data_IF_735468214110
#
_entry.id   IF_735468214110
#
_cell.length_a   1.000
_cell.length_b   1.000
_cell.length_c   1.000
_cell.angle_alpha   90.00
_cell.angle_beta   90.00
_cell.angle_gamma   90.00
#
_symmetry.space_group_name_H-M   'P 1'
#
loop_
_entity.id
_entity.type
_entity.pdbx_description
1 polymer ?
#
# COMPACT_ATOMS: atom_id res chain seq x y z
N UNK A 1 24.02 -21.43 -3.77
CA UNK A 1 22.22 -20.89 -4.54
C UNK A 1 21.43 -21.90 -4.37
N UNK A 2 21.30 -23.03 -3.82
CA UNK A 2 20.60 -23.76 -2.84
C UNK A 2 20.16 -23.20 -1.58
N UNK A 3 20.97 -23.01 -0.45
CA UNK A 3 20.39 -22.46 0.48
C UNK A 3 19.45 -21.14 0.49
N UNK A 4 19.84 -20.05 -0.90
CA UNK A 4 18.58 -19.07 -1.14
C UNK A 4 17.43 -19.28 -1.65
N UNK A 5 17.33 -20.68 -2.19
CA UNK A 5 16.44 -20.63 -2.72
C UNK A 5 15.35 -21.71 -1.60
N UNK A 6 15.97 -22.03 -0.96
CA UNK A 6 15.51 -22.35 0.13
C UNK A 6 14.96 -21.77 1.14
N UNK A 7 15.54 -20.92 1.51
CA UNK A 7 14.86 -19.65 2.54
C UNK A 7 14.11 -18.38 1.77
N UNK A 8 13.91 -18.91 0.57
CA UNK A 8 13.20 -17.92 -0.30
C UNK A 8 12.11 -18.89 -0.32
N UNK A 9 12.11 -20.28 -0.14
CA UNK A 9 10.53 -21.09 -0.01
C UNK A 9 10.14 -20.92 1.24
N UNK A 10 10.62 -21.00 2.14
CA UNK A 10 10.74 -20.86 3.49
C UNK A 10 9.43 -19.56 3.67
N UNK A 11 10.01 -18.35 3.61
CA UNK A 11 9.54 -16.72 3.29
C UNK A 11 8.26 -17.12 2.20
N UNK A 12 8.19 -18.05 1.39
CA UNK A 12 7.15 -17.55 0.61
C UNK A 12 5.58 -18.74 1.50
N UNK A 13 6.26 -19.83 1.99
CA UNK A 13 5.52 -20.99 2.83
C UNK A 13 4.73 -19.93 3.45
N UNK A 14 5.44 -19.55 4.51
CA UNK A 14 5.43 -18.38 6.02
C UNK A 14 4.37 -17.32 5.28
N UNK A 15 4.62 -16.59 4.13
CA UNK A 15 3.81 -15.60 3.71
C UNK A 15 2.26 -16.60 3.51
N UNK A 16 2.24 -17.68 2.68
CA UNK A 16 1.08 -18.24 1.99
C UNK A 16 0.37 -18.58 3.37
N UNK A 17 0.86 -19.18 4.87
CA UNK A 17 0.45 -19.06 5.93
C UNK A 17 -0.75 -18.14 6.23
N UNK A 18 -0.26 -16.80 5.99
CA UNK A 18 -0.75 -15.67 6.65
C UNK A 18 -2.23 -15.57 5.87
N UNK A 19 -2.28 -16.43 4.50
CA UNK A 19 -3.45 -15.73 3.85
C UNK A 19 -3.74 -14.82 3.33
N UNK A 20 -2.89 -13.83 3.56
CA UNK A 20 -3.33 -12.00 3.27
C UNK A 20 -2.70 -12.04 2.17
N UNK A 21 -1.63 -12.76 1.19
CA UNK A 21 -0.90 -12.00 0.29
C UNK A 21 -0.75 -12.86 -0.79
N UNK A 22 -1.09 -12.45 -1.78
CA UNK A 22 -0.87 -13.22 -3.23
C UNK A 22 0.48 -13.36 -3.50
N UNK A 23 1.14 -14.63 -3.92
CA UNK A 23 2.28 -14.86 -4.47
C UNK A 23 2.51 -14.60 -5.80
N UNK A 24 3.42 -13.76 -6.44
CA UNK A 24 3.76 -13.05 -7.82
C UNK A 24 4.34 -13.87 -8.26
N UNK A 25 5.79 -14.30 -7.62
CA UNK A 25 7.04 -15.00 -7.65
C UNK A 25 6.87 -16.65 -8.55
N UNK A 26 7.52 -16.65 -9.42
CA UNK A 26 7.79 -18.22 -9.44
C UNK A 26 8.62 -18.83 -9.01
N UNK A 27 8.81 -20.01 -9.02
CA UNK A 27 9.84 -20.89 -7.97
C UNK A 27 10.85 -21.39 -8.16
N UNK A 28 10.73 -21.14 -9.87
CA UNK A 28 12.26 -21.66 -10.74
C UNK A 28 12.59 -19.85 -11.18
N UNK A 29 14.28 -19.80 -10.79
CA UNK A 29 14.83 -18.48 -11.35
C UNK A 29 16.05 -17.83 -9.92
N UNK A 30 16.04 -16.73 -9.96
CA UNK A 30 16.51 -15.89 -9.07
C UNK A 30 15.50 -15.65 -7.68
N UNK A 31 17.18 -16.15 -6.69
CA UNK A 31 16.01 -16.30 -5.27
C UNK A 31 15.68 -14.80 -5.22
N UNK A 32 14.02 -15.23 -5.02
CA UNK A 32 13.42 -13.93 -4.71
C UNK A 32 12.04 -14.16 -4.05
N UNK A 33 11.23 -13.26 -3.61
CA UNK A 33 9.82 -13.40 -3.65
C UNK A 33 8.85 -12.04 -3.76
N UNK A 34 8.27 -12.03 -4.57
CA UNK A 34 7.51 -11.29 -4.69
C UNK A 34 5.94 -11.35 -4.50
N UNK A 35 5.00 -10.55 -3.79
CA UNK A 35 3.88 -10.37 -3.13
C UNK A 35 3.20 -9.52 -2.92
N UNK A 36 1.80 -9.62 -3.38
CA UNK A 36 0.37 -8.34 -2.90
C UNK A 36 -0.40 -8.58 -2.69
N UNK A 37 -0.65 -7.66 -1.46
CA UNK A 37 -1.90 -8.16 -0.52
C UNK A 37 -3.05 -8.25 -1.93
N UNK A 38 -4.14 -9.26 -1.06
CA UNK A 38 -5.20 -9.83 -1.17
C UNK A 38 -6.49 -9.05 -1.62
N UNK A 39 -6.36 -8.10 -0.70
CA UNK A 39 -7.50 -6.83 -0.01
C UNK A 39 -7.07 -5.82 -0.03
N UNK A 40 -7.14 -4.51 -0.56
CA UNK A 40 -6.02 -3.19 -0.26
C UNK A 40 -7.35 -2.36 0.27
N UNK A 41 -8.16 -2.51 0.23
CA UNK A 41 -9.75 -1.90 0.97
C UNK A 41 -9.03 -0.60 1.73
N UNK A 42 -8.10 -0.81 2.65
CA UNK A 42 -7.70 0.36 4.12
C UNK A 42 -6.19 0.32 3.68
N UNK A 43 -5.31 -0.76 3.61
CA UNK A 43 -4.40 -0.12 3.58
C UNK A 43 -3.61 -0.64 2.12
N UNK A 44 -2.61 -0.31 1.51
CA UNK A 44 -1.71 -0.73 0.53
C UNK A 44 0.27 -1.03 1.00
N UNK A 45 0.48 -1.83 -0.43
CA UNK A 45 1.59 -2.74 -0.11
C UNK A 45 2.48 -1.29 0.24
N UNK A 46 2.38 -0.32 0.23
CA UNK A 46 3.37 0.87 0.45
C UNK A 46 3.57 1.51 1.86
N UNK A 47 2.39 1.22 2.63
CA UNK A 47 2.25 1.18 3.87
C UNK A 47 2.62 -0.17 4.82
N UNK A 48 2.66 -1.12 4.13
CA UNK A 48 3.21 -2.22 4.93
C UNK A 48 4.75 -2.35 4.71
N UNK A 49 5.29 -1.52 3.71
CA UNK A 49 6.54 -1.45 3.23
C UNK A 49 6.98 -0.30 3.97
N UNK A 50 6.67 0.80 4.32
CA UNK A 50 6.87 1.91 5.20
C UNK A 50 7.06 1.38 6.73
N UNK A 51 6.14 0.63 7.24
CA UNK A 51 6.01 0.02 8.31
C UNK A 51 6.97 -0.88 8.93
N UNK A 52 7.18 -1.96 7.74
CA UNK A 52 8.72 -2.69 7.96
C UNK A 52 9.49 -1.89 8.29
N UNK A 53 10.20 -0.28 7.80
CA UNK A 53 11.02 0.08 7.94
C UNK A 53 11.19 0.49 9.69
N UNK A 54 9.91 0.31 10.60
CA UNK A 54 10.23 0.50 12.05
C UNK A 54 11.02 -1.19 12.89
N UNK A 55 11.06 -2.07 12.05
CA UNK A 55 11.94 -3.29 12.50
C UNK A 55 13.36 -3.24 11.59
N UNK A 56 13.46 -2.54 10.95
CA UNK A 56 14.89 -3.00 10.32
C UNK A 56 14.80 -3.44 8.90
N UNK A 57 13.56 -3.57 8.26
CA UNK A 57 13.39 -4.10 6.97
C UNK A 57 13.49 -3.11 5.86
N UNK A 58 14.68 -3.36 4.68
CA UNK A 58 13.81 -2.39 3.85
C UNK A 58 13.42 -3.07 2.62
N UNK A 59 11.99 -3.04 2.51
CA UNK A 59 11.15 -4.41 1.27
C UNK A 59 10.80 -3.13 0.44
N UNK A 60 11.17 -2.98 -0.71
CA UNK A 60 11.00 -2.34 -1.71
C UNK A 60 9.08 -2.66 -2.01
N UNK A 61 8.29 -1.27 -2.60
CA UNK A 61 6.81 -1.53 -2.91
C UNK A 61 6.97 -1.23 -4.26
N UNK A 62 6.53 -1.52 -5.09
CA UNK A 62 6.08 -0.77 -6.78
C UNK A 62 5.41 -0.85 -7.42
N UNK A 63 4.64 -0.57 -8.31
CA UNK A 63 3.49 -1.15 -9.21
C UNK A 63 4.33 -1.30 -10.41
N UNK A 64 3.24 -2.52 -10.84
CA UNK A 64 3.48 -3.42 -12.44
C UNK A 64 3.57 -2.13 -13.59
N UNK A 65 4.14 -2.70 -14.91
CA UNK A 65 4.62 -2.27 -15.75
C UNK A 65 3.12 -1.67 -16.57
N UNK A 66 3.23 -0.89 -17.85
CA UNK A 66 1.97 -0.13 -18.33
C UNK A 66 0.86 -1.45 -18.41
N UNK A 67 0.85 -2.05 -18.39
CA UNK A 67 -0.15 -3.04 -18.56
C UNK A 67 -0.96 -3.81 -17.13
N UNK A 68 -0.72 -3.54 -16.23
CA UNK A 68 -0.64 -4.47 -15.04
C UNK A 68 -0.52 -3.29 -13.98
N UNK A 69 -0.71 -2.27 -13.72
CA UNK A 69 -0.17 -1.04 -13.06
C UNK A 69 -1.01 -1.01 -11.49
N UNK A 70 -2.57 -1.61 -11.71
CA UNK A 70 -3.18 -1.52 -10.77
C UNK A 70 -2.53 -2.81 -9.70
N UNK A 71 -2.04 -3.62 -10.21
CA UNK A 71 -1.00 -4.12 -9.44
C UNK A 71 0.52 -3.39 -8.91
N UNK A 72 -0.09 -3.23 -7.22
CA UNK A 72 1.20 -3.13 -6.09
C UNK A 72 2.17 -4.36 -5.93
N UNK A 73 3.03 -4.57 -6.11
CA UNK A 73 4.34 -5.51 -5.26
C UNK A 73 4.92 -5.56 -4.54
N UNK A 74 5.33 -5.65 -3.01
CA UNK A 74 6.46 -5.58 -2.56
C UNK A 74 7.48 -7.10 -2.78
N UNK A 75 8.68 -6.96 -2.94
CA UNK A 75 10.01 -7.92 -3.53
C UNK A 75 10.65 -8.02 -2.23
N UNK A 76 10.87 -9.15 -2.02
CA UNK A 76 11.98 -9.44 -1.31
C UNK A 76 13.16 -10.43 -1.73
N UNK A 77 14.47 -9.79 -2.07
CA UNK A 77 15.36 -10.70 -2.68
C UNK A 77 16.46 -11.52 -1.73
N UNK A 78 16.88 -12.68 -1.86
CA UNK A 78 17.45 -13.87 -1.05
C UNK A 78 18.71 -13.60 -1.19
N UNK A 79 19.57 -13.14 -0.69
CA UNK A 79 20.97 -13.29 -1.03
C UNK A 79 21.61 -14.30 0.12
N UNK A 80 23.12 -14.06 0.01
CA UNK A 80 24.15 -15.32 0.36
C UNK A 80 23.75 -15.14 1.85
N UNK A 81 24.51 -13.56 2.54
CA UNK A 81 23.81 -13.68 3.61
C UNK A 81 22.31 -13.77 4.70
N UNK A 82 21.54 -13.66 3.55
CA UNK A 82 19.86 -13.75 4.24
C UNK A 82 19.98 -15.32 4.81
N UNK A 83 20.28 -15.41 6.02
CA UNK A 83 19.82 -16.52 6.79
C UNK A 83 18.33 -17.41 6.76
N UNK A 84 18.11 -18.40 7.40
CA UNK A 84 16.86 -18.76 7.72
C UNK A 84 15.87 -18.17 8.64
N UNK A 85 17.09 -18.34 9.93
CA UNK A 85 16.56 -16.88 11.00
C UNK A 85 15.92 -16.15 10.57
N UNK A 86 16.30 -15.27 9.58
CA UNK A 86 16.19 -13.88 9.36
C UNK A 86 14.60 -14.36 8.11
N UNK A 87 14.87 -15.15 7.42
CA UNK A 87 13.41 -15.56 6.83
C UNK A 87 12.31 -15.58 7.78
N UNK A 88 12.60 -16.12 8.65
CA UNK A 88 11.54 -16.35 9.98
C UNK A 88 11.16 -15.07 10.74
N UNK A 89 12.10 -14.60 10.95
CA UNK A 89 11.82 -12.75 11.72
C UNK A 89 11.17 -12.07 10.91
N UNK A 90 11.41 -12.02 9.63
CA UNK A 90 10.65 -11.33 8.43
C UNK A 90 8.94 -11.65 8.63
N UNK A 91 8.68 -13.26 8.55
CA UNK A 91 7.68 -13.51 8.66
C UNK A 91 6.70 -12.83 9.70
N UNK A 92 7.70 -12.99 11.04
CA UNK A 92 6.59 -12.70 12.27
C UNK A 92 6.36 -11.01 12.37
N UNK A 93 7.58 -10.72 11.82
CA UNK A 93 7.53 -8.72 12.12
C UNK A 93 6.54 -8.45 10.99
N UNK A 94 6.02 -8.94 9.70
CA UNK A 94 5.33 -8.92 8.93
C UNK A 94 3.32 -9.39 9.44
N UNK A 95 3.59 -10.26 10.04
CA UNK A 95 2.21 -10.41 10.46
C UNK A 95 1.99 -9.41 11.54
N UNK A 96 3.19 -8.77 12.64
CA UNK A 96 3.02 -7.94 13.74
C UNK A 96 2.23 -6.84 12.99
N UNK A 97 3.35 -6.47 11.77
CA UNK A 97 2.89 -4.96 11.02
C UNK A 97 1.56 -5.46 10.25
N UNK A 98 0.75 -6.70 9.61
CA UNK A 98 -0.17 -6.47 9.54
C UNK A 98 -1.29 -6.39 10.81
N UNK A 99 -1.56 -6.97 11.63
CA UNK A 99 -1.96 -7.08 12.80
C UNK A 99 -2.05 -5.13 13.13
N UNK A 100 -1.21 -4.92 13.20
CA UNK A 100 -0.89 -2.90 13.81
C UNK A 100 -2.28 -2.46 12.77
N UNK A 101 -1.71 -2.79 11.54
CA UNK A 101 -2.50 -1.58 10.32
C UNK A 101 -3.80 -2.44 10.22
N UNK A 102 -4.17 -3.43 10.46
CA UNK A 102 -5.46 -4.18 10.72
C UNK A 102 -6.41 -2.99 12.06
N UNK A 103 -5.76 -2.71 13.07
CA UNK A 103 -6.14 -1.79 13.98
C UNK A 103 -6.22 -0.42 14.15
N UNK A 104 -5.50 0.44 12.70
CA UNK A 104 -5.14 1.72 12.40
C UNK A 104 -6.46 1.82 11.62
N UNK A 105 -7.23 3.17 11.39
CA UNK A 105 -8.38 3.66 10.51
C UNK A 105 -7.46 3.71 9.60
N UNK A 106 -7.94 3.03 8.09
CA UNK A 106 -7.79 3.37 6.94
C UNK A 106 -7.06 5.35 6.79
N UNK A 107 -5.69 5.19 6.50
CA UNK A 107 -5.34 6.44 5.86
C UNK A 107 -5.91 7.13 4.51
N UNK A 108 -6.57 8.17 5.18
CA UNK A 108 -6.73 8.82 3.33
C UNK A 108 -6.16 8.74 2.67
N UNK A 109 -6.22 7.75 1.61
CA UNK A 109 -5.27 7.38 0.62
C UNK A 109 -5.45 9.02 -0.39
N UNK A 110 -4.49 9.80 -1.18
CA UNK A 110 -4.40 10.41 -2.10
C UNK A 110 -4.38 9.62 -3.04
N UNK A 111 -5.94 9.74 -3.84
CA UNK A 111 -6.72 8.74 -5.19
C UNK A 111 -5.49 9.13 -5.77
N UNK A 112 -4.70 7.84 -6.71
CA UNK A 112 -4.48 7.76 -8.20
C UNK A 112 -5.49 6.58 -8.34
N UNK A 113 -6.81 7.25 -8.40
CA UNK A 113 -7.86 6.39 -9.17
C UNK A 113 -7.88 6.19 -10.35
N UNK A 114 -7.53 4.94 -11.68
CA UNK A 114 -7.75 5.14 -13.04
C UNK A 114 -8.83 3.87 -13.05
N UNK A 115 -9.88 4.09 -12.33
CA UNK A 115 -11.48 3.51 -13.52
C UNK A 115 -11.63 2.01 -13.31
N UNK A 116 -12.16 1.44 -12.97
CA UNK A 116 -13.36 0.83 -13.89
C UNK A 116 -14.99 0.96 -12.90
N UNK A 117 -16.11 1.43 -13.41
CA UNK A 117 -17.26 1.49 -13.80
C UNK A 117 -18.07 0.38 -13.01
N UNK A 118 -19.80 1.45 -12.26
CA UNK A 118 -20.01 2.28 -12.97
C UNK A 118 -21.74 2.22 -12.12
N UNK A 119 -22.01 3.41 -11.07
CA UNK A 119 -24.00 3.93 -11.22
C UNK A 119 -23.22 5.64 -10.78
N UNK A 120 -24.45 5.52 -12.00
CA UNK A 120 -24.76 7.09 -12.19
C UNK A 120 -24.93 8.17 -11.04
N UNK A 121 -23.96 9.35 -11.48
CA UNK A 121 -23.84 10.59 -10.87
C UNK A 121 -23.39 11.69 -11.94
N UNK A 122 -24.20 12.21 -12.13
CA UNK A 122 -23.93 13.79 -13.34
C UNK A 122 -22.74 14.35 -13.20
N UNK A 123 -21.83 14.09 -13.85
CA UNK A 123 -20.54 14.43 -13.44
C UNK A 123 -20.68 16.19 -13.56
N UNK A 124 -20.01 16.70 -13.20
CA UNK A 124 -20.44 18.75 -13.32
C UNK A 124 -19.18 18.74 -13.35
N UNK A 125 -19.04 19.50 -14.35
CA UNK A 125 -17.40 20.18 -15.17
C UNK A 125 -16.73 20.39 -13.65
N UNK A 126 -15.32 20.16 -13.85
CA UNK A 126 -14.28 20.16 -12.80
C UNK A 126 -14.38 22.15 -12.82
N UNK A 127 -14.63 22.97 -13.49
CA UNK A 127 -14.71 24.25 -13.70
C UNK A 127 -15.82 24.40 -12.95
N UNK A 128 -17.34 23.89 -12.86
CA UNK A 128 -18.21 24.02 -11.83
C UNK A 128 -18.05 23.94 -10.64
N UNK A 129 -17.19 22.92 -10.07
CA UNK A 129 -16.65 22.14 -8.84
C UNK A 129 -16.00 23.55 -8.52
N UNK A 130 -14.50 23.85 -8.85
CA UNK A 130 -13.77 25.03 -8.69
C UNK A 130 -14.66 26.23 -8.50
N UNK A 131 -15.89 26.63 -9.10
CA UNK A 131 -16.27 27.67 -8.76
C UNK A 131 -17.16 27.40 -7.71
N UNK A 132 -17.59 26.92 -7.22
CA UNK A 132 -18.71 26.21 -5.94
C UNK A 132 -17.86 26.24 -4.64
N UNK A 133 -16.75 25.56 -4.86
CA UNK A 133 -15.57 26.28 -3.68
C UNK A 133 -14.90 27.33 -3.55
N UNK A 134 -14.52 28.03 -4.75
CA UNK A 134 -14.25 29.14 -4.74
C UNK A 134 -15.14 30.04 -4.42
N UNK A 135 -16.46 30.22 -4.45
CA UNK A 135 -17.96 31.22 -3.82
C UNK A 135 -17.95 30.68 -2.39
N UNK A 136 -17.74 29.45 -2.32
CA UNK A 136 -18.50 28.73 -0.64
C UNK A 136 -16.91 29.87 0.00
N UNK A 137 -16.03 29.38 -0.40
CA UNK A 137 -14.25 30.12 0.33
C UNK A 137 -14.97 31.48 0.43
N UNK A 138 -15.14 32.03 -0.91
CA UNK A 138 -15.30 33.34 -0.43
C UNK A 138 -16.66 33.90 0.55
N UNK A 139 -17.15 33.47 0.65
CA UNK A 139 -18.56 33.67 1.77
C UNK A 139 -18.11 33.23 2.73
N UNK A 140 -17.65 32.24 2.88
CA UNK A 140 -16.88 32.05 4.73
C UNK A 140 -15.89 32.70 4.95
N UNK A 141 -15.02 33.21 4.09
CA UNK A 141 -14.31 34.57 4.34
C UNK A 141 -14.44 36.17 4.64
N UNK A 142 -15.77 36.01 3.97
CA UNK A 142 -17.22 37.59 3.89
C UNK A 142 -17.58 37.28 5.02
N UNK A 143 -18.26 36.06 5.84
CA UNK A 143 -18.80 35.82 6.51
C UNK A 143 -18.39 36.45 8.11
N UNK A 144 -16.81 35.93 8.27
CA UNK A 144 -15.79 36.37 9.10
C UNK A 144 -14.90 37.12 9.22
N UNK A 145 -15.14 38.45 8.08
CA UNK A 145 -14.63 39.78 8.15
C UNK A 145 -16.44 40.23 8.39
N UNK A 146 -17.55 40.21 8.24
CA UNK A 146 -18.53 40.84 9.18
C UNK A 146 -18.47 40.41 10.40
N UNK A 147 -17.81 39.35 10.89
CA UNK A 147 -18.24 39.36 12.62
C UNK A 147 -17.00 39.67 13.17
N UNK A 148 -15.84 40.35 12.75
CA UNK A 148 -14.17 40.78 12.95
C UNK A 148 -14.81 42.31 13.34
N UNK A 149 -15.93 43.08 13.10
CA UNK A 149 -16.33 44.45 13.51
C UNK A 149 -17.40 45.05 14.38
N UNK A 150 -17.06 44.55 15.13
CA UNK A 150 -18.44 44.57 16.98
C UNK A 150 -17.94 45.16 17.84
N UNK A 151 -17.74 46.83 18.07
CA UNK A 151 -16.86 47.48 19.72
C UNK A 151 -18.23 46.57 19.90
#
# INVERSE_FOLDING_TARGET
>A
MENCQENAKVLKEGLGKTGRFNIVSKDNGVPLVAFSLKENSHHNEFEVSDMLRRFGWIVPAYTMPPDAQHVTVLRVVIREDFSRTLAERLIVDIQKVLHELDTLPARLSAVCEENAEDVGDVKKSALEVQREISTAWKKFVMDRKKTNGVC
#
